data_IF_360708716314
#
_entry.id   IF_360708716314
#
_cell.length_a   1.000
_cell.length_b   1.000
_cell.length_c   1.000
_cell.angle_alpha   90.00
_cell.angle_beta   90.00
_cell.angle_gamma   90.00
#
_symmetry.space_group_name_H-M   'P 1'
#
loop_
_entity.id
_entity.type
_entity.pdbx_description
1 polymer ?
#
# COMPACT_ATOMS: atom_id res chain seq x y z
N UNK A 1 14.21 -14.85 16.99
CA UNK A 1 14.06 -13.59 16.02
C UNK A 1 13.57 -13.40 14.69
N UNK A 2 12.55 -12.92 13.83
CA UNK A 2 12.36 -12.84 12.55
C UNK A 2 11.17 -11.80 12.58
N UNK A 3 11.45 -10.70 13.67
CA UNK A 3 10.70 -9.26 13.10
C UNK A 3 10.57 -8.52 12.01
N UNK A 4 10.19 -8.65 11.14
CA UNK A 4 10.68 -7.13 9.89
C UNK A 4 10.63 -5.87 10.43
N UNK A 5 10.75 -5.29 10.08
CA UNK A 5 11.11 -3.35 10.82
C UNK A 5 10.96 -2.59 9.44
N UNK A 6 10.40 -0.96 9.21
CA UNK A 6 10.41 -0.64 8.04
C UNK A 6 10.12 0.67 9.06
N UNK A 7 11.30 1.48 9.08
CA UNK A 7 11.81 2.92 9.76
C UNK A 7 12.23 3.75 8.64
N UNK A 8 11.59 4.73 8.41
CA UNK A 8 12.24 5.99 7.46
C UNK A 8 13.05 5.58 6.16
N UNK A 9 11.90 4.45 4.97
CA UNK A 9 11.33 4.17 3.70
C UNK A 9 12.66 2.90 4.10
N UNK A 10 12.93 2.46 5.02
CA UNK A 10 14.23 1.14 4.93
C UNK A 10 13.44 0.15 5.55
N UNK A 11 13.48 -0.91 4.77
CA UNK A 11 12.61 -2.09 5.31
C UNK A 11 14.21 -3.10 5.90
N UNK A 12 14.73 -4.07 7.29
CA UNK A 12 15.40 -4.72 7.67
C UNK A 12 14.37 -5.67 8.45
N UNK A 13 15.62 -6.39 8.74
CA UNK A 13 15.11 -7.77 9.96
C UNK A 13 16.09 -8.28 10.62
N UNK A 14 16.19 -8.71 11.62
CA UNK A 14 17.06 -9.59 12.47
C UNK A 14 16.86 -11.44 12.20
N UNK A 15 18.41 -11.70 11.75
CA UNK A 15 17.86 -13.31 11.07
C UNK A 15 18.40 -13.80 12.61
N UNK A 16 17.99 -15.60 12.39
CA UNK A 16 18.15 -15.93 13.44
C UNK A 16 19.76 -16.30 14.67
N UNK A 17 20.43 -15.24 14.41
CA UNK A 17 21.42 -15.37 15.23
C UNK A 17 21.40 -14.58 16.36
N UNK A 18 21.26 -14.84 17.51
CA UNK A 18 21.74 -14.31 18.81
C UNK A 18 22.53 -12.88 18.90
N UNK A 19 23.75 -13.21 18.12
CA UNK A 19 24.89 -12.35 18.53
C UNK A 19 24.66 -11.32 17.30
N UNK A 20 24.13 -11.49 15.98
CA UNK A 20 23.44 -10.44 15.46
C UNK A 20 22.65 -9.40 15.70
N UNK A 21 21.07 -9.92 16.31
CA UNK A 21 20.57 -9.35 17.22
C UNK A 21 21.78 -8.21 18.45
N UNK A 22 22.25 -9.13 19.06
CA UNK A 22 23.00 -8.47 20.22
C UNK A 22 23.95 -7.01 20.08
N UNK A 23 24.53 -7.40 18.60
CA UNK A 23 25.39 -6.41 18.38
C UNK A 23 24.61 -5.11 17.32
N UNK A 24 23.24 -5.57 17.21
CA UNK A 24 22.52 -4.49 16.38
C UNK A 24 23.00 -4.31 15.22
N UNK A 25 22.92 -5.47 14.55
CA UNK A 25 23.62 -5.59 12.95
C UNK A 25 22.26 -6.09 12.19
N UNK A 26 21.34 -5.26 11.73
CA UNK A 26 19.80 -6.39 10.92
C UNK A 26 19.99 -6.21 9.18
N UNK A 27 19.74 -6.78 8.76
CA UNK A 27 19.77 -7.62 7.73
C UNK A 27 18.56 -6.58 6.47
N UNK A 28 19.45 -5.91 6.06
CA UNK A 28 18.42 -5.23 4.68
C UNK A 28 17.17 -5.79 3.93
N UNK A 29 16.15 -5.61 3.68
CA UNK A 29 15.25 -6.21 3.29
C UNK A 29 14.46 -5.15 2.15
N UNK A 30 15.59 -4.41 1.27
CA UNK A 30 15.12 -3.93 0.45
C UNK A 30 14.55 -2.17 0.58
N UNK A 31 14.29 -1.26 -0.37
CA UNK A 31 13.46 -0.21 -0.10
C UNK A 31 11.55 -0.52 -0.05
N UNK A 32 11.43 0.18 0.85
CA UNK A 32 10.03 -0.14 0.75
C UNK A 32 8.97 1.30 1.08
N UNK A 33 7.70 1.27 0.53
CA UNK A 33 6.93 2.67 0.67
C UNK A 33 6.78 3.40 -0.84
N UNK A 34 7.10 2.09 -2.03
CA UNK A 34 6.95 2.85 -2.98
C UNK A 34 5.29 3.30 -3.14
N UNK A 35 5.21 3.76 -4.37
CA UNK A 35 4.05 3.95 -4.82
C UNK A 35 2.59 2.82 -4.59
N UNK A 36 2.99 1.95 -5.70
CA UNK A 36 2.47 0.57 -5.30
C UNK A 36 1.97 0.08 -3.90
N UNK A 37 3.01 0.02 -3.35
CA UNK A 37 2.52 -1.04 -1.38
C UNK A 37 1.81 0.75 -1.01
N UNK A 38 2.36 1.93 -1.35
CA UNK A 38 1.40 2.71 -0.79
C UNK A 38 -0.48 2.77 -1.12
N UNK A 39 -0.31 2.42 -2.26
CA UNK A 39 -2.12 2.23 -2.97
C UNK A 39 -2.22 0.54 -2.34
N UNK A 40 -1.42 -0.50 -2.36
CA UNK A 40 -1.84 -1.33 -1.78
C UNK A 40 -2.51 -1.97 -0.11
N UNK A 41 -1.67 -0.74 0.67
CA UNK A 41 -2.09 -0.62 1.87
C UNK A 41 -3.21 0.26 2.28
N UNK A 42 -3.08 1.57 1.35
CA UNK A 42 -3.72 2.29 1.86
C UNK A 42 -5.39 1.95 1.59
N UNK A 43 -5.52 1.38 0.17
CA UNK A 43 -7.10 0.88 -0.24
C UNK A 43 -7.81 -0.25 1.15
N UNK A 44 -6.46 -0.77 1.76
CA UNK A 44 -7.14 -1.88 2.70
C UNK A 44 -6.78 -0.55 4.27
N UNK A 45 -7.13 0.60 4.20
CA UNK A 45 -7.62 1.41 5.23
C UNK A 45 -8.97 1.65 4.94
N UNK A 46 -9.95 2.11 6.14
CA UNK A 46 -11.08 2.38 5.80
C UNK A 46 -11.57 3.55 4.90
N UNK A 47 -10.19 4.46 5.05
CA UNK A 47 -10.75 5.49 4.34
C UNK A 47 -9.80 5.53 3.09
N UNK A 48 -9.15 4.44 3.07
CA UNK A 48 -8.44 4.24 1.16
C UNK A 48 -7.11 5.03 1.09
N UNK A 49 -7.07 5.22 -0.11
CA UNK A 49 -6.03 5.95 -0.68
C UNK A 49 -6.39 7.97 -1.02
N UNK A 50 -5.97 8.93 -0.64
CA UNK A 50 -6.78 10.42 -1.11
C UNK A 50 -5.34 11.14 -1.98
N UNK A 51 -6.15 11.76 -2.73
CA UNK A 51 -5.17 12.33 -3.55
C UNK A 51 -4.01 13.21 -2.60
N UNK A 52 -4.39 13.81 -1.84
CA UNK A 52 -3.72 14.78 -0.50
C UNK A 52 -2.72 14.08 0.03
N UNK A 53 -3.05 12.78 0.44
CA UNK A 53 -1.69 11.79 1.16
C UNK A 53 -0.78 11.17 -0.19
N UNK A 54 -1.61 10.83 -1.10
CA UNK A 54 -0.47 10.21 -2.29
C UNK A 54 0.65 11.48 -2.81
N UNK A 55 -0.28 13.02 -3.09
CA UNK A 55 0.56 14.03 -3.54
C UNK A 55 1.92 14.42 -1.91
N UNK A 56 1.10 14.04 -1.02
CA UNK A 56 2.19 14.90 0.31
C UNK A 56 3.40 13.79 0.00
N UNK A 57 3.11 12.59 -0.32
CA UNK A 57 4.10 11.47 -0.03
C UNK A 57 5.17 11.38 -1.54
N UNK A 58 4.24 11.64 -2.88
CA UNK A 58 5.36 11.30 -4.50
C UNK A 58 5.55 12.50 -5.26
N UNK A 59 5.06 13.25 -4.39
CA UNK A 59 4.55 14.98 -5.16
C UNK A 59 4.08 14.97 -6.56
N UNK A 60 3.23 13.73 -6.97
CA UNK A 60 2.51 13.35 -7.74
C UNK A 60 1.14 12.71 -7.04
N UNK A 61 0.03 13.21 -8.27
CA UNK A 61 -1.14 12.97 -8.04
C UNK A 61 -1.52 10.86 -8.24
N UNK A 62 -2.16 10.49 -7.61
CA UNK A 62 -2.64 8.61 -7.95
C UNK A 62 -2.81 8.75 -9.49
N UNK A 63 -2.10 7.56 -10.20
CA UNK A 63 -1.58 7.76 -11.00
C UNK A 63 -2.94 7.25 -11.99
N UNK A 64 -3.32 8.02 -13.28
CA UNK A 64 -4.24 7.73 -14.16
C UNK A 64 -4.92 6.36 -14.43
N UNK A 65 -3.58 5.82 -14.72
CA UNK A 65 -4.43 4.20 -14.86
C UNK A 65 -4.99 3.52 -13.52
N UNK A 66 -4.77 3.83 -12.38
CA UNK A 66 -5.43 3.28 -11.25
C UNK A 66 -6.69 3.70 -11.39
N UNK A 67 -7.07 5.10 -11.53
CA UNK A 67 -7.80 5.83 -11.63
C UNK A 67 -9.05 5.60 -13.16
N UNK A 68 -8.60 5.17 -13.72
CA UNK A 68 -8.85 5.04 -14.89
C UNK A 68 -9.60 3.23 -14.63
N UNK A 69 -9.08 2.80 -14.32
CA UNK A 69 -9.31 1.07 -13.72
C UNK A 69 -10.04 1.03 -11.98
N UNK A 70 -10.22 2.25 -11.86
CA UNK A 70 -11.41 2.66 -10.60
C UNK A 70 -12.66 2.40 -11.29
N UNK A 71 -12.88 3.49 -12.03
CA UNK A 71 -13.76 3.60 -13.26
C UNK A 71 -14.02 3.06 -14.10
N UNK A 72 -13.19 1.82 -14.13
CA UNK A 72 -14.24 0.58 -14.57
C UNK A 72 -14.81 -0.38 -13.59
N UNK A 73 -14.59 -0.27 -12.10
CA UNK A 73 -15.01 -0.99 -10.92
C UNK A 73 -16.33 -0.55 -10.28
N UNK A 74 -16.37 0.85 -10.69
CA UNK A 74 -18.02 1.74 -10.07
C UNK A 74 -18.91 0.89 -10.55
N UNK A 75 -19.20 0.12 -11.67
CA UNK A 75 -20.72 -0.75 -11.50
C UNK A 75 -20.48 -1.75 -10.78
N UNK A 76 -19.44 -2.30 -10.16
CA UNK A 76 -19.18 -3.72 -9.23
C UNK A 76 -19.82 -3.03 -7.82
N UNK A 77 -19.64 -2.13 -7.67
CA UNK A 77 -20.32 -1.71 -6.26
C UNK A 77 -19.05 -2.05 -5.18
N UNK A 78 -17.57 -2.85 -5.45
CA UNK A 78 -16.64 -2.81 -4.80
C UNK A 78 -15.95 -1.60 -3.93
N UNK A 79 -16.01 -0.48 -4.90
CA UNK A 79 -15.18 0.44 -4.51
C UNK A 79 -15.82 1.76 -4.79
N UNK A 80 -16.03 2.70 -3.86
CA UNK A 80 -16.17 4.09 -4.42
C UNK A 80 -14.83 5.32 -5.01
N UNK A 81 -15.53 5.98 -5.75
CA UNK A 81 -14.48 6.71 -6.45
C UNK A 81 -14.82 8.22 -5.92
N UNK A 82 -14.28 9.32 -5.53
CA UNK A 82 -14.94 10.65 -4.48
C UNK A 82 -13.70 11.52 -5.62
N UNK A 83 -13.85 12.43 -5.47
CA UNK A 83 -12.87 13.34 -5.76
C UNK A 83 -11.69 13.18 -5.24
N UNK A 84 -11.67 13.16 -4.03
CA UNK A 84 -11.06 12.85 -2.81
C UNK A 84 -9.83 11.74 -3.37
N UNK A 85 -10.72 11.09 -3.57
CA UNK A 85 -9.58 9.78 -3.99
C UNK A 85 -10.48 8.42 -4.11
N UNK A 86 -9.76 7.11 -3.41
CA UNK A 86 -10.34 5.84 -3.56
C UNK A 86 -10.71 5.07 -2.26
N UNK A 87 -11.76 4.61 -2.17
CA UNK A 87 -11.42 3.65 -1.14
C UNK A 87 -12.47 2.59 -1.21
N UNK A 88 -12.25 0.89 -0.60
CA UNK A 88 -13.17 -0.27 -1.11
C UNK A 88 -14.00 0.22 -0.30
N UNK A 89 -15.29 -0.02 -0.35
CA UNK A 89 -16.71 -0.96 -0.16
C UNK A 89 -16.97 -2.28 0.99
N UNK A 90 -17.93 -2.24 1.92
CA UNK A 90 -17.67 -3.40 2.57
C UNK A 90 -17.68 -4.80 2.17
N UNK A 91 -18.32 -4.54 1.00
CA UNK A 91 -18.04 -5.63 0.09
C UNK A 91 -17.14 -5.95 -1.14
N UNK A 92 -16.10 -4.77 -1.20
CA UNK A 92 -14.85 -4.82 -1.61
C UNK A 92 -13.73 -5.10 -1.13
N UNK A 93 -14.12 -5.14 0.18
CA UNK A 93 -12.85 -5.47 1.28
C UNK A 93 -12.68 -6.51 1.22
N UNK A 94 -14.00 -7.94 0.91
CA UNK A 94 -14.35 -9.24 1.37
C UNK A 94 -12.76 -9.34 0.38
N UNK A 95 -12.98 -8.98 -1.15
CA UNK A 95 -12.51 -9.46 -1.86
C UNK A 95 -10.90 -8.02 -2.94
N UNK A 96 -10.67 -7.71 -1.39
CA UNK A 96 -9.34 -6.55 -2.00
C UNK A 96 -8.45 -6.99 -2.46
N UNK A 97 -8.15 -8.42 -2.58
CA UNK A 97 -6.49 -8.94 -2.76
C UNK A 97 -6.87 -8.42 -4.41
N UNK A 98 -7.72 -9.27 -4.98
CA UNK A 98 -8.13 -9.01 -6.57
C UNK A 98 -8.46 -7.51 -6.96
N UNK A 99 -9.27 -6.65 -6.54
CA UNK A 99 -9.69 -5.44 -6.33
C UNK A 99 -7.85 -4.89 -6.68
N UNK A 100 -7.19 -4.83 -5.84
CA UNK A 100 -5.64 -4.18 -6.21
C UNK A 100 -5.52 -4.75 -6.68
N UNK A 101 -5.39 -6.11 -7.00
CA UNK A 101 -4.34 -6.79 -7.91
C UNK A 101 -4.50 -6.23 -9.41
N UNK A 102 -5.84 -5.98 -9.64
CA UNK A 102 -6.63 -5.46 -10.80
C UNK A 102 -6.24 -3.68 -10.98
N UNK A 103 -6.32 -3.10 -9.95
CA UNK A 103 -5.96 -1.69 -9.80
C UNK A 103 -4.23 -1.72 -10.57
N UNK A 104 -3.67 -2.45 -9.89
CA UNK A 104 -2.20 -2.42 -9.66
C UNK A 104 -1.47 -2.98 -11.01
N UNK A 105 -2.67 -3.79 -11.86
CA UNK A 105 -1.97 -4.93 -13.05
C UNK A 105 -1.77 -3.79 -14.33
#
# INVERSE_FOLDING_TARGET
PSAHSFINGKRFYYGRSFESFYRDIPTPDGIGGEPEEFILLGLRLREGITHARYRERFGTDIPPSVLHKSRQLLPTGYLTLTPDGIALTPQGFLVSNAVIAFLLS
#
